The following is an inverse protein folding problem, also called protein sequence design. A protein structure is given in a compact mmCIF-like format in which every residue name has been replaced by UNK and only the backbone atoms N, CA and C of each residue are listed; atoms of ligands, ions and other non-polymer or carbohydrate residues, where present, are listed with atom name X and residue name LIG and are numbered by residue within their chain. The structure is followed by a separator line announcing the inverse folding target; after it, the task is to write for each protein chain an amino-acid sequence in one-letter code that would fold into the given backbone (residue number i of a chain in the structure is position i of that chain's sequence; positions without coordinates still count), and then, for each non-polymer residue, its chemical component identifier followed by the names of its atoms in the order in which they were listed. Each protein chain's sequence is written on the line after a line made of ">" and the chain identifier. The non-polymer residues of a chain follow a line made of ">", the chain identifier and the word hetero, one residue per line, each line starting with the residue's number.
data_IF_552551128205
#
_entry.id   IF_552551128205
#
_cell.length_a   1.000
_cell.length_b   1.000
_cell.length_c   1.000
_cell.angle_alpha   90.00
_cell.angle_beta   90.00
_cell.angle_gamma   90.00
#
_symmetry.space_group_name_H-M   'P 1'
#
loop_
_entity.id
_entity.type
_entity.pdbx_description
1 polymer ?
#
# COMPACT_ATOMS: atom_id res chain seq x y z
N UNK A 1 -13.02 7.41 26.29
CA UNK A 1 -12.48 8.01 25.15
C UNK A 1 -12.76 9.52 24.84
N UNK A 2 -13.59 9.97 24.62
CA UNK A 2 -13.27 11.61 23.92
C UNK A 2 -13.10 12.21 25.16
N UNK A 3 -13.72 11.76 26.76
CA UNK A 3 -13.15 12.70 27.70
C UNK A 3 -12.00 11.97 28.32
N UNK A 4 -11.58 10.96 28.13
CA UNK A 4 -10.21 10.28 29.23
C UNK A 4 -8.98 10.36 28.08
N UNK A 5 -9.14 10.58 26.97
CA UNK A 5 -8.51 10.19 25.80
C UNK A 5 -8.13 11.01 24.72
N UNK A 6 -8.94 12.71 24.60
CA UNK A 6 -8.81 13.19 23.45
C UNK A 6 -7.99 13.54 22.14
N UNK A 7 -6.70 13.35 22.30
CA UNK A 7 -5.94 13.26 21.35
C UNK A 7 -5.91 11.60 20.92
N UNK A 8 -6.49 10.79 21.34
CA UNK A 8 -6.87 9.36 20.75
C UNK A 8 -7.74 9.20 19.36
N UNK A 9 -6.93 9.22 17.97
CA UNK A 9 -7.73 8.99 17.06
C UNK A 9 -8.84 7.46 16.65
N UNK A 10 -10.27 7.41 16.06
CA UNK A 10 -10.58 6.46 16.20
C UNK A 10 -10.90 6.06 14.46
N UNK A 11 -10.39 4.61 14.44
CA UNK A 11 -10.69 4.36 12.70
C UNK A 11 -11.90 3.28 12.76
N UNK A 12 -12.45 3.50 11.62
CA UNK A 12 -13.89 2.91 11.41
C UNK A 12 -13.79 1.83 10.10
N UNK A 13 -14.41 0.73 9.87
CA UNK A 13 -14.44 0.26 8.75
C UNK A 13 -13.22 -1.20 9.10
N UNK A 14 -11.96 -1.13 8.94
CA UNK A 14 -10.68 -2.00 9.51
C UNK A 14 -11.27 -3.44 8.87
N UNK A 15 -11.45 -2.89 7.78
CA UNK A 15 -11.72 -4.35 6.97
C UNK A 15 -11.85 -4.55 5.36
N UNK A 16 -12.34 -5.15 4.50
CA UNK A 16 -11.53 -5.50 2.87
C UNK A 16 -12.08 -3.77 2.21
N UNK A 17 -11.11 -3.05 1.40
CA UNK A 17 -11.30 -1.98 0.65
C UNK A 17 -12.20 -2.65 -0.46
N UNK A 18 -12.53 -3.51 -0.87
CA UNK A 18 -13.87 -4.04 -1.38
C UNK A 18 -15.55 -4.15 -0.73
N UNK A 19 -15.66 -3.97 0.37
CA UNK A 19 -16.40 -3.54 1.53
C UNK A 19 -17.04 -2.44 1.93
N UNK A 20 -16.27 -1.20 1.59
CA UNK A 20 -15.88 0.31 1.70
C UNK A 20 -17.14 0.99 1.76
N UNK A 21 -17.92 1.00 0.22
CA UNK A 21 -19.07 1.75 0.39
C UNK A 21 -20.46 0.72 0.42
N UNK A 22 -20.43 -0.36 1.06
CA UNK A 22 -21.28 -1.28 1.58
C UNK A 22 -21.67 -1.15 3.05
N UNK A 23 -20.11 -0.59 4.02
CA UNK A 23 -20.38 -0.39 5.12
C UNK A 23 -20.14 1.34 5.57
N UNK A 24 -20.67 2.06 5.00
CA UNK A 24 -21.23 3.34 4.98
C UNK A 24 -21.90 3.92 6.37
N UNK A 25 -22.59 2.96 7.09
CA UNK A 25 -23.74 3.23 8.17
C UNK A 25 -22.98 3.94 8.71
N UNK A 26 -21.79 3.97 9.67
CA UNK A 26 -20.83 5.00 10.46
C UNK A 26 -20.71 5.97 10.07
N UNK A 27 -20.27 6.10 8.95
CA UNK A 27 -20.34 7.77 7.95
C UNK A 27 -21.49 8.66 8.46
N UNK A 28 -22.05 7.81 8.15
CA UNK A 28 -23.80 8.14 7.40
C UNK A 28 -24.53 8.74 8.27
N UNK A 29 -24.24 8.20 9.90
CA UNK A 29 -24.72 8.42 11.52
C UNK A 29 -23.65 9.65 11.73
N UNK A 30 -24.17 11.20 11.51
CA UNK A 30 -23.97 11.83 12.11
C UNK A 30 -23.71 12.16 13.82
N UNK A 31 -24.35 11.12 14.66
CA UNK A 31 -23.52 11.27 15.82
C UNK A 31 -22.81 10.39 15.57
N UNK A 32 -22.49 9.46 15.22
CA UNK A 32 -21.03 8.58 15.11
C UNK A 32 -20.19 9.28 14.44
N UNK A 33 -20.34 9.89 13.32
CA UNK A 33 -18.95 10.45 12.53
C UNK A 33 -18.67 11.69 13.32
N UNK A 34 -18.68 12.18 14.56
CA UNK A 34 -18.06 12.73 15.21
C UNK A 34 -17.04 12.42 16.02
N UNK A 35 -16.92 10.95 16.38
CA UNK A 35 -15.92 10.73 16.91
C UNK A 35 -15.16 9.58 15.87
N UNK A 36 -15.41 9.39 14.74
CA UNK A 36 -14.33 8.88 13.61
C UNK A 36 -13.38 9.95 13.18
N UNK A 37 -12.06 9.48 12.97
CA UNK A 37 -11.21 10.17 12.49
C UNK A 37 -11.04 10.02 10.66
N UNK A 38 -10.53 8.46 10.66
CA UNK A 38 -10.04 8.06 9.62
C UNK A 38 -11.35 6.48 9.45
N UNK A 39 -11.17 5.87 7.90
CA UNK A 39 -11.29 5.21 7.55
C UNK A 39 -10.21 4.18 7.34
N UNK A 40 -10.33 2.93 8.01
CA UNK A 40 -9.08 1.84 8.04
C UNK A 40 -9.87 0.65 7.12
N UNK A 41 -8.35 -0.09 6.08
CA UNK A 41 -9.02 -0.98 5.44
C UNK A 41 -8.02 -2.02 4.67
N UNK A 42 -8.09 -3.46 4.63
CA UNK A 42 -7.16 -4.28 4.02
C UNK A 42 -7.47 -4.42 2.74
N UNK A 43 -6.72 -5.61 1.75
CA UNK A 43 -6.31 -5.82 0.28
C UNK A 43 -6.88 -6.86 -0.44
N UNK A 44 -7.09 -8.04 0.72
CA UNK A 44 -6.66 -9.47 0.76
C UNK A 44 -8.19 -9.74 -0.40
N UNK A 45 -8.95 -9.09 -0.36
CA UNK A 45 -10.35 -9.41 -1.27
C UNK A 45 -10.57 -8.70 -2.92
N UNK A 46 -8.99 -8.96 -2.89
CA UNK A 46 -8.73 -7.99 -4.28
C UNK A 46 -8.85 -8.80 -5.37
N UNK A 47 -9.27 -9.93 -5.48
CA UNK A 47 -9.20 -11.14 -6.24
C UNK A 47 -8.50 -10.73 -8.27
N UNK A 48 -9.32 -9.26 -8.23
CA UNK A 48 -8.72 -8.83 -9.63
C UNK A 48 -7.53 -8.40 -9.73
N UNK A 49 -6.60 -7.87 -8.65
CA UNK A 49 -5.13 -7.92 -8.29
C UNK A 49 -4.73 -9.12 -9.31
N UNK A 50 -5.36 -10.39 -8.98
CA UNK A 50 -4.67 -11.49 -9.53
C UNK A 50 -4.50 -12.03 -10.53
N UNK A 51 -6.08 -11.36 -11.46
CA UNK A 51 -6.49 -12.37 -12.91
C UNK A 51 -6.35 -11.08 -13.66
N UNK A 52 -6.28 -9.88 -13.52
CA UNK A 52 -5.85 -8.82 -14.41
C UNK A 52 -5.43 -7.58 -14.20
N UNK A 53 -4.30 -7.47 -13.48
CA UNK A 53 -3.69 -6.43 -12.41
C UNK A 53 -4.36 -4.92 -12.88
N UNK A 54 -5.31 -4.96 -12.82
CA UNK A 54 -6.43 -3.98 -13.24
C UNK A 54 -6.92 -3.87 -11.45
N UNK A 55 -7.40 -4.69 -10.60
CA UNK A 55 -8.13 -4.87 -9.23
C UNK A 55 -6.88 -4.20 -7.99
N UNK A 56 -7.82 -4.19 -7.24
CA UNK A 56 -7.22 -2.92 -5.77
C UNK A 56 -8.44 -1.99 -5.74
N UNK A 57 -9.41 -2.51 -6.00
CA UNK A 57 -10.51 -1.54 -5.47
C UNK A 57 -10.37 0.23 -5.08
N UNK A 58 -9.15 0.43 -6.13
CA UNK A 58 -8.91 1.80 -5.30
C UNK A 58 -9.97 3.44 -6.10
N UNK A 59 -11.00 2.79 -7.12
CA UNK A 59 -12.31 3.67 -7.07
C UNK A 59 -13.29 3.97 -6.02
N UNK A 60 -13.21 2.89 -5.64
CA UNK A 60 -14.31 3.10 -3.73
C UNK A 60 -13.29 3.95 -2.71
N UNK A 61 -12.11 3.64 -2.90
CA UNK A 61 -10.90 4.81 -1.89
C UNK A 61 -11.40 6.42 -2.61
N UNK A 62 -11.55 6.84 -3.87
CA UNK A 62 -11.58 7.26 -4.16
C UNK A 62 -12.78 8.06 -4.27
N UNK A 63 -13.93 7.13 -4.28
CA UNK A 63 -15.20 7.57 -4.19
C UNK A 63 -15.90 7.89 -2.62
N UNK A 64 -14.99 7.56 -1.99
CA UNK A 64 -15.14 7.78 -0.10
C UNK A 64 -14.55 8.78 -0.08
N UNK A 65 -13.22 9.42 -0.09
CA UNK A 65 -12.93 10.45 -0.15
C UNK A 65 -13.90 11.44 -0.89
N UNK A 66 -14.28 11.57 -1.94
CA UNK A 66 -15.49 12.52 -2.23
C UNK A 66 -16.27 13.17 -1.33
N UNK A 67 -17.38 11.84 -0.91
CA UNK A 67 -18.37 11.86 -0.03
C UNK A 67 -18.05 11.80 1.57
N UNK A 68 -16.81 11.80 2.10
CA UNK A 68 -15.85 12.68 3.30
C UNK A 68 -14.31 13.14 3.09
N UNK A 69 -14.34 14.01 2.87
CA UNK A 69 -13.04 15.09 2.44
C UNK A 69 -12.77 15.48 3.61
N UNK A 70 -13.27 15.31 4.92
CA UNK A 70 -12.65 15.68 6.34
C UNK A 70 -11.92 13.72 7.33
N UNK A 71 -12.49 12.90 6.34
CA UNK A 71 -11.85 11.52 7.07
C UNK A 71 -10.85 11.20 6.69
N UNK A 72 -9.35 10.68 7.11
CA UNK A 72 -8.61 10.35 6.27
C UNK A 72 -8.95 9.26 6.12
N UNK A 73 -8.08 8.39 5.27
CA UNK A 73 -7.93 6.95 4.94
C UNK A 73 -6.58 6.66 5.04
N UNK A 74 -6.93 4.82 5.90
CA UNK A 74 -5.19 4.52 6.21
C UNK A 74 -5.50 2.86 5.83
N UNK A 75 -4.88 2.48 5.04
CA UNK A 75 -4.33 1.30 4.81
C UNK A 75 -3.87 0.43 6.08
N UNK A 76 -4.83 -0.43 6.87
CA UNK A 76 -4.10 -0.82 8.88
C UNK A 76 -3.72 -2.14 8.62
N UNK A 77 -3.80 -2.83 7.45
CA UNK A 77 -3.29 -4.15 7.23
C UNK A 77 -3.31 -4.61 5.83
N UNK A 78 -1.84 -5.25 5.60
CA UNK A 78 -1.63 -5.70 4.09
C UNK A 78 -0.72 -6.96 4.48
N UNK A 79 -1.00 -8.01 3.56
CA UNK A 79 0.28 -9.26 3.48
C UNK A 79 0.25 -9.83 2.69
N UNK A 80 1.30 -10.01 2.22
CA UNK A 80 1.43 -11.71 1.08
C UNK A 80 1.54 -13.06 1.24
N UNK A 81 1.27 -14.03 0.86
CA UNK A 81 1.00 -15.53 1.07
C UNK A 81 0.06 -15.84 1.85
N UNK A 82 -1.03 -14.89 1.69
CA UNK A 82 -2.40 -15.30 2.44
C UNK A 82 -3.24 -16.37 1.31
N UNK A 83 -2.98 -16.59 0.01
CA UNK A 83 -3.52 -17.11 -1.17
C UNK A 83 -3.39 -18.13 -0.50
N UNK A 84 -4.62 -19.44 -1.16
CA UNK A 84 -4.41 -20.98 -1.38
C UNK A 84 -2.92 -21.06 -2.31
N UNK A 85 -2.48 -22.05 -2.26
CA UNK A 85 -0.90 -21.77 -2.92
C UNK A 85 -1.04 -22.39 -4.38
N UNK A 86 -1.94 -22.81 -4.50
CA UNK A 86 -2.25 -22.91 -6.27
C UNK A 86 -2.90 -21.54 -6.63
N UNK A 87 -2.99 -20.66 -6.52
CA UNK A 87 -3.71 -19.44 -6.51
C UNK A 87 -2.49 -17.92 -6.41
N UNK A 88 -2.45 -17.08 -7.38
CA UNK A 88 -1.63 -16.02 -6.95
C UNK A 88 0.15 -16.21 -6.54
N UNK A 89 0.05 -15.68 -5.67
CA UNK A 89 1.70 -15.86 -4.67
C UNK A 89 1.25 -17.33 -4.03
N UNK A 90 0.40 -17.68 -3.50
CA UNK A 90 0.16 -19.03 -3.59
C UNK A 90 0.21 -18.25 -1.44
N UNK A 91 0.49 -19.66 -0.81
CA UNK A 91 0.32 -19.68 0.82
C UNK A 91 1.92 -20.03 1.69
N UNK A 92 1.62 -18.80 2.60
CA UNK A 92 3.26 -18.85 3.39
C UNK A 92 4.09 -18.16 2.82
N UNK A 93 5.72 -18.98 3.30
CA UNK A 93 6.36 -17.99 3.16
C UNK A 93 7.36 -18.50 1.80
N UNK A 94 7.78 -17.67 1.08
CA UNK A 94 8.93 -18.34 -0.06
C UNK A 94 9.91 -17.36 0.24
N UNK A 95 11.28 -18.44 0.60
CA UNK A 95 12.31 -17.92 0.34
C UNK A 95 13.27 -18.24 -0.76
N UNK A 96 12.82 -19.17 -1.47
CA UNK A 96 13.57 -20.07 -2.45
C UNK A 96 13.18 -19.85 -3.83
N UNK A 97 12.09 -19.04 -3.87
CA UNK A 97 11.41 -19.10 -4.90
C UNK A 97 11.27 -17.68 -5.51
N UNK A 98 12.30 -17.15 -6.38
CA UNK A 98 12.55 -15.71 -6.45
C UNK A 98 11.42 -15.06 -7.47
N UNK A 99 10.97 -15.68 -8.35
CA UNK A 99 9.85 -14.91 -8.93
C UNK A 99 8.91 -14.75 -8.10
N UNK A 100 8.13 -16.07 -7.48
CA UNK A 100 6.97 -15.15 -6.71
C UNK A 100 7.55 -14.37 -5.39
N UNK A 101 8.54 -14.37 -4.76
CA UNK A 101 9.05 -13.41 -3.64
C UNK A 101 9.24 -11.94 -4.38
N UNK A 102 9.75 -11.35 -5.49
CA UNK A 102 9.86 -10.68 -6.14
C UNK A 102 8.34 -10.29 -6.92
N UNK A 103 7.46 -11.34 -7.46
CA UNK A 103 5.95 -10.52 -7.55
C UNK A 103 4.91 -10.31 -6.81
N UNK A 104 5.30 -11.04 -5.02
CA UNK A 104 5.02 -10.34 -3.68
C UNK A 104 5.49 -8.69 -3.97
N UNK A 105 6.26 -8.40 -3.61
CA UNK A 105 7.40 -7.47 -4.03
C UNK A 105 6.69 -6.20 -5.05
N UNK A 106 6.44 -6.99 -5.73
CA UNK A 106 5.72 -5.68 -7.02
C UNK A 106 4.09 -5.86 -6.37
N UNK A 107 3.71 -6.76 -5.94
CA UNK A 107 2.29 -6.10 -5.38
C UNK A 107 1.95 -5.38 -4.15
N UNK A 108 3.10 -5.43 -3.52
CA UNK A 108 3.41 -4.59 -2.36
C UNK A 108 3.32 -3.28 -2.58
N UNK A 109 4.56 -3.36 -4.01
CA UNK A 109 4.46 -1.58 -4.54
C UNK A 109 3.74 -1.06 -5.46
N UNK A 110 2.86 -1.88 -5.31
CA UNK A 110 1.82 -1.59 -6.65
C UNK A 110 0.31 -0.75 -5.62
N UNK A 111 0.21 -1.64 -5.21
CA UNK A 111 -0.61 -1.21 -3.58
C UNK A 111 -0.62 -0.07 -2.84
N UNK A 112 0.61 0.11 -2.28
CA UNK A 112 1.23 1.50 -1.82
C UNK A 112 0.89 2.61 -2.68
N UNK A 113 1.30 2.87 -4.03
CA UNK A 113 1.52 3.71 -5.21
C UNK A 113 -0.02 3.93 -4.98
N UNK A 114 -0.51 3.09 -5.62
CA UNK A 114 -1.90 3.34 -5.52
C UNK A 114 -3.17 3.53 -5.13
N UNK A 115 -2.82 3.39 -3.42
CA UNK A 115 -3.57 3.66 -2.53
C UNK A 115 -2.77 5.44 -1.91
N UNK A 116 -1.58 5.53 -2.22
CA UNK A 116 -1.23 7.24 -2.05
C UNK A 116 -1.72 8.08 -3.64
N UNK A 117 -2.15 7.33 -4.42
CA UNK A 117 -2.70 7.72 -5.68
C UNK A 117 -4.43 8.41 -5.38
N UNK A 118 -4.72 7.54 -4.35
CA UNK A 118 -5.76 7.41 -4.49
C UNK A 118 -6.42 8.32 -2.74
N UNK A 119 -5.45 9.14 -2.35
CA UNK A 119 -5.47 10.07 -1.05
C UNK A 119 -5.75 8.91 0.09
N UNK A 120 -4.95 7.93 -0.09
CA UNK A 120 -4.59 7.68 1.68
C UNK A 120 -3.49 7.45 2.20
N UNK A 121 -3.38 8.03 3.39
CA UNK A 121 -2.45 8.76 4.03
C UNK A 121 -1.62 8.09 4.66
N UNK A 122 -1.77 6.30 5.04
CA UNK A 122 -0.40 5.56 5.25
C UNK A 122 -1.15 4.27 4.87
N UNK A 123 0.09 3.30 4.92
CA UNK A 123 0.08 2.13 4.83
C UNK A 123 1.03 1.34 5.66
N UNK A 124 0.15 0.15 6.37
CA UNK A 124 0.65 -1.22 7.21
C UNK A 124 0.97 -2.20 6.96
N UNK A 125 2.24 -3.06 7.22
CA UNK A 125 2.01 -4.49 6.87
C UNK A 125 1.74 -4.84 7.86
N UNK A 126 1.61 -6.58 8.00
CA UNK A 126 0.44 -7.37 8.99
C UNK A 126 1.58 -7.82 10.54
N UNK A 127 2.62 -8.88 10.03
CA UNK A 127 3.50 -9.54 10.47
C UNK A 127 4.70 -8.93 10.67
N UNK A 128 5.72 -7.85 12.00
CA UNK A 128 7.01 -7.89 11.46
C UNK A 128 7.73 -8.94 11.22
N UNK A 129 7.69 -10.08 11.36
CA UNK A 129 8.48 -11.24 11.04
C UNK A 129 7.61 -12.57 11.50
N UNK A 130 8.28 -13.37 11.34
CA UNK A 130 7.27 -15.08 11.47
C UNK A 130 8.64 -15.66 11.17
N UNK A 131 8.51 -17.08 11.45
CA UNK A 131 9.52 -17.96 11.62
C UNK A 131 9.64 -18.98 10.22
N UNK A 132 10.19 -19.63 9.63
CA UNK A 132 10.09 -20.17 8.43
C UNK A 132 9.02 -21.04 7.40
N UNK A 133 7.81 -20.96 8.77
CA UNK A 133 6.88 -21.79 7.93
C UNK A 133 5.67 -20.45 7.71
N UNK A 134 6.20 -19.54 8.26
CA UNK A 134 4.99 -18.24 7.95
C UNK A 134 4.23 -18.28 9.31
N UNK A 135 4.65 -18.64 10.31
CA UNK A 135 4.23 -18.62 11.76
C UNK A 135 4.72 -18.10 12.81
N UNK A 136 4.63 -18.14 13.91
CA UNK A 136 3.79 -19.50 14.89
C UNK A 136 2.26 -18.62 14.41
N UNK A 137 1.09 -19.54 14.36
CA UNK A 137 -0.12 -19.05 14.49
C UNK A 137 -1.04 -20.52 14.69
N UNK A 138 -1.84 -20.15 15.98
CA UNK A 138 -2.99 -20.99 16.37
C UNK A 138 -3.57 -21.92 15.46
N UNK A 139 -3.99 -20.29 14.38
CA UNK A 139 -5.23 -21.18 13.54
C UNK A 139 -4.77 -21.73 12.15
N UNK A 140 -3.70 -21.79 11.86
CA UNK A 140 -2.73 -22.21 10.40
C UNK A 140 -2.82 -21.44 9.24
N UNK A 141 -2.66 -20.45 9.54
CA UNK A 141 -3.11 -19.27 8.50
C UNK A 141 -1.64 -18.61 8.12
N UNK A 142 -0.85 -19.42 7.93
CA UNK A 142 0.18 -18.99 7.74
C UNK A 142 0.37 -18.28 6.24
N UNK A 143 1.35 -16.74 6.67
CA UNK A 143 1.49 -15.89 5.33
C UNK A 143 3.12 -15.16 5.39
N UNK A 144 2.92 -14.54 4.66
CA UNK A 144 4.65 -14.01 4.31
C UNK A 144 4.85 -12.74 5.30
N UNK A 145 6.16 -12.68 5.62
CA UNK A 145 6.88 -11.59 6.34
C UNK A 145 8.52 -11.63 6.21
N UNK A 146 8.79 -10.77 6.96
CA UNK A 146 10.74 -10.78 7.14
C UNK A 146 10.81 -11.83 7.77
N UNK A 147 11.81 -13.14 7.33
CA UNK A 147 11.63 -14.43 7.88
C UNK A 147 13.02 -14.41 9.46
N UNK A 148 12.85 -15.00 10.40
CA UNK A 148 13.57 -15.62 11.43
C UNK A 148 13.70 -16.98 11.45
N UNK A 149 14.87 -17.55 11.14
CA UNK A 149 15.62 -18.52 11.41
C UNK A 149 16.56 -18.58 12.53
N UNK A 150 16.22 -19.40 13.78
CA UNK A 150 17.43 -19.20 14.54
C UNK A 150 17.88 -18.12 15.22
N UNK A 151 18.99 -17.74 14.76
CA UNK A 151 19.50 -16.43 15.24
C UNK A 151 20.37 -15.21 13.56
N UNK A 152 19.71 -16.28 12.62
CA UNK A 152 19.49 -15.36 11.24
C UNK A 152 18.40 -15.12 10.97
N UNK A 153 18.35 -13.93 10.49
CA UNK A 153 16.67 -13.13 9.67
C UNK A 153 16.88 -12.95 7.84
N UNK A 154 16.01 -13.21 7.32
CA UNK A 154 15.87 -12.81 5.62
C UNK A 154 15.46 -12.10 5.73
N UNK A 155 15.57 -10.68 5.11
CA UNK A 155 14.98 -9.42 4.66
C UNK A 155 14.61 -9.90 3.33
N UNK A 156 13.46 -10.00 2.98
CA UNK A 156 12.63 -10.60 1.65
C UNK A 156 12.68 -9.10 0.47
N UNK A 157 12.43 -9.51 -0.86
CA UNK A 157 12.03 -8.59 -1.53
C UNK A 157 11.09 -7.34 -1.10
N UNK A 158 9.94 -7.81 0.21
CA UNK A 158 8.97 -7.33 0.09
C UNK A 158 9.61 -5.99 1.16
N UNK A 159 10.19 -6.25 2.25
CA UNK A 159 11.26 -5.64 3.43
C UNK A 159 11.60 -4.16 2.32
N UNK A 160 12.21 -4.78 1.26
CA UNK A 160 13.15 -3.12 0.47
C UNK A 160 11.96 -2.48 -0.45
N UNK A 161 11.36 -3.24 -0.69
CA UNK A 161 10.07 -2.49 -1.45
C UNK A 161 9.37 -1.23 -0.24
N UNK A 162 9.01 -1.78 0.96
CA UNK A 162 8.65 -0.94 2.11
C UNK A 162 9.66 0.31 2.07
N UNK A 163 10.58 -0.55 2.27
CA UNK A 163 11.94 0.45 2.59
C UNK A 163 12.12 1.78 1.76
N UNK A 164 11.68 1.68 0.27
CA UNK A 164 11.41 2.71 -0.57
C UNK A 164 10.50 3.58 -0.51
N UNK A 165 9.50 3.61 0.22
CA UNK A 165 8.07 4.63 0.64
C UNK A 165 8.86 4.83 1.84
N UNK A 166 8.85 4.01 3.27
CA UNK A 166 8.94 4.10 4.72
C UNK A 166 10.24 5.56 4.99
N UNK A 167 11.78 4.72 4.26
CA UNK A 167 12.50 5.53 4.34
C UNK A 167 12.63 7.13 4.02
N UNK A 168 11.98 7.45 2.79
CA UNK A 168 11.74 8.28 1.93
C UNK A 168 10.54 9.21 2.12
N UNK A 169 9.61 8.87 2.51
CA UNK A 169 8.45 9.93 3.02
C UNK A 169 8.35 9.79 4.25
N UNK A 170 8.70 10.76 5.12
CA UNK A 170 8.29 10.88 6.41
C UNK A 170 7.16 11.12 6.52
N UNK A 171 6.66 10.95 7.85
CA UNK A 171 5.43 11.66 8.72
C UNK A 171 5.70 13.49 7.75
N UNK A 172 4.28 13.53 7.67
CA UNK A 172 4.11 14.71 7.01
C UNK A 172 4.11 15.32 5.89
N UNK A 173 4.67 14.63 5.13
CA UNK A 173 5.01 14.29 3.49
C UNK A 173 3.41 14.91 2.93
N UNK A 174 3.47 15.71 1.59
CA UNK A 174 2.31 15.92 1.38
C UNK A 174 2.20 15.24 -0.16
N UNK A 175 1.77 14.39 -0.80
CA UNK A 175 1.73 14.04 -2.29
C UNK A 175 0.81 15.71 -3.35
N UNK A 176 1.94 15.48 -4.14
CA UNK A 176 1.81 16.85 -5.15
C UNK A 176 0.94 15.73 -6.23
N UNK A 177 0.47 16.39 -6.69
CA UNK A 177 -0.38 15.57 -8.71
C UNK A 177 1.06 15.71 -9.51
N UNK A 178 1.16 14.25 -9.56
CA UNK A 178 1.84 14.10 -10.61
C UNK A 178 0.72 13.66 -12.18
N UNK A 179 1.36 14.19 -12.81
CA UNK A 179 0.43 13.93 -14.41
C UNK A 179 0.64 12.10 -14.42
N UNK A 180 -0.42 11.60 -14.64
CA UNK A 180 -0.62 10.00 -14.71
C UNK A 180 0.12 9.81 -16.00
N UNK A 181 1.78 9.64 -16.40
CA UNK A 181 1.94 8.68 -17.55
C UNK A 181 1.50 7.71 -18.03
N UNK A 182 0.43 7.26 -18.84
CA UNK A 182 -0.23 6.30 -19.03
C UNK A 182 0.04 4.62 -18.43
N UNK A 183 -0.68 4.46 -17.64
CA UNK A 183 -0.33 3.30 -16.59
C UNK A 183 -0.22 1.93 -17.58
N UNK A 184 1.30 1.63 -17.36
CA UNK A 184 2.05 0.92 -18.19
C UNK A 184 0.99 -0.45 -18.19
N UNK A 185 0.60 -1.00 -18.89
CA UNK A 185 -0.24 -2.38 -18.45
C UNK A 185 0.81 -3.33 -18.37
N UNK A 186 1.88 -3.57 -17.90
CA UNK A 186 2.92 -4.29 -17.53
C UNK A 186 3.85 -3.57 -16.98
N UNK A 187 3.84 -4.37 -15.42
CA UNK A 187 5.31 -3.68 -14.48
C UNK A 187 6.75 -4.51 -15.14
N UNK A 188 6.38 -4.92 -16.44
CA UNK A 188 8.13 -5.91 -16.81
C UNK A 188 8.17 -4.85 -17.66
N UNK A 189 8.17 -3.80 -18.03
CA UNK A 189 9.08 -3.11 -19.03
C UNK A 189 9.35 -2.09 -18.93
N UNK A 190 10.46 -1.91 -19.41
CA UNK A 190 11.70 -1.08 -19.13
C UNK A 190 11.23 0.73 -19.52
N UNK A 191 10.67 1.94 -18.15
CA UNK A 191 10.08 2.85 -18.86
C UNK A 191 10.91 3.95 -18.61
N UNK A 192 10.78 4.43 -19.60
CA UNK A 192 11.69 6.05 -19.46
C UNK A 192 10.58 7.30 -18.67
N UNK A 193 10.82 7.56 -18.02
CA UNK A 193 10.50 9.01 -17.03
C UNK A 193 10.63 10.00 -17.41
N UNK A 194 10.34 11.17 -17.97
CA UNK A 194 11.06 12.42 -18.42
C UNK A 194 10.62 13.34 -17.07
N UNK A 195 11.14 14.00 -16.15
CA UNK A 195 10.05 15.02 -15.57
C UNK A 195 11.37 16.35 -15.99
N UNK A 196 10.73 17.54 -16.27
CA UNK A 196 10.65 19.06 -16.51
C UNK A 196 10.82 19.78 -15.37
N UNK A 197 12.11 19.85 -15.03
CA UNK A 197 12.29 20.88 -13.89
C UNK A 197 11.90 22.14 -14.06
N UNK A 198 11.75 23.52 -12.74
CA UNK A 198 11.35 24.63 -13.35
C UNK A 198 12.29 25.49 -13.99
N UNK A 199 14.00 24.73 -13.51
CA UNK A 199 15.03 25.64 -14.36
C UNK A 199 15.06 24.91 -15.89
N UNK A 200 13.85 24.55 -16.70
CA UNK A 200 14.60 23.74 -17.89
C UNK A 200 15.04 22.36 -17.50
N UNK A 201 15.76 21.95 -16.83
CA UNK A 201 16.06 20.65 -16.69
C UNK A 201 15.78 19.61 -17.13
N UNK A 202 15.37 19.00 -18.14
CA UNK A 202 14.75 17.22 -17.69
C UNK A 202 15.70 16.63 -17.39
N UNK A 203 15.30 16.15 -16.24
CA UNK A 203 15.88 14.37 -15.59
C UNK A 203 15.23 13.23 -16.29
N UNK A 204 15.48 12.56 -17.28
CA UNK A 204 14.98 11.28 -17.76
C UNK A 204 16.04 9.88 -17.01
N UNK A 205 14.71 9.33 -16.58
CA UNK A 205 15.02 7.72 -15.67
C UNK A 205 14.61 7.02 -16.91
N UNK A 206 15.43 5.93 -17.19
CA UNK A 206 15.53 4.66 -17.51
C UNK A 206 15.45 3.66 -16.67
N UNK A 207 13.98 3.10 -16.12
CA UNK A 207 14.37 1.95 -15.37
C UNK A 207 13.83 0.35 -15.96
N UNK A 208 14.78 -0.24 -15.53
CA UNK A 208 14.82 -1.93 -15.86
C UNK A 208 13.61 -2.18 -15.68
N UNK A 209 13.26 -3.11 -16.44
CA UNK A 209 12.14 -4.44 -15.60
C UNK A 209 12.40 -4.74 -14.38
N UNK A 210 11.54 -4.89 -13.19
CA UNK A 210 11.85 -5.24 -12.21
C UNK A 210 12.39 -4.66 -11.41
N UNK A 211 12.19 -3.60 -11.34
CA UNK A 211 13.13 -2.54 -10.45
C UNK A 211 12.45 -0.92 -10.07
N UNK A 212 12.75 -0.70 -8.94
CA UNK A 212 12.04 0.11 -8.20
C UNK A 212 13.04 1.23 -8.10
N UNK A 213 13.09 2.88 -8.11
CA UNK A 213 13.86 3.68 -8.24
C UNK A 213 13.09 4.89 -7.36
N UNK A 214 13.98 5.12 -6.42
CA UNK A 214 13.02 6.40 -5.79
C UNK A 214 14.24 7.42 -6.55
N UNK A 215 13.59 8.68 -6.35
CA UNK A 215 14.32 10.27 -6.52
C UNK A 215 13.90 11.39 -5.71
N UNK A 216 14.71 11.81 -5.39
CA UNK A 216 14.38 12.84 -5.30
C UNK A 216 14.97 14.46 -5.24
N UNK A 217 13.98 15.44 -5.80
CA UNK A 217 14.23 16.19 -6.81
C UNK A 217 13.85 17.41 -5.67
N UNK A 218 14.59 18.47 -6.01
CA UNK A 218 14.58 19.68 -5.15
C UNK A 218 13.39 20.25 -5.74
N UNK A 219 13.06 21.11 -4.63
CA UNK A 219 11.96 22.27 -4.89
C UNK A 219 11.59 22.68 -5.66
N UNK A 220 10.37 23.16 -6.11
CA UNK A 220 10.09 23.71 -7.30
C UNK A 220 8.90 24.61 -6.77
N UNK A 221 8.83 25.90 -8.07
CA UNK A 221 7.79 27.32 -7.27
C UNK A 221 6.67 26.56 -8.25
N UNK A 222 6.69 25.76 -8.90
CA UNK A 222 5.49 24.82 -9.95
C UNK A 222 5.06 24.08 -9.24
N UNK A 223 5.24 23.55 -7.92
CA UNK A 223 4.77 22.24 -7.27
C UNK A 223 3.98 22.76 -6.69
N UNK A 224 2.44 21.70 -7.31
CA UNK A 224 1.17 21.75 -6.40
C UNK A 224 0.94 21.10 -5.45
N UNK A 225 0.77 21.52 -4.06
CA UNK A 225 0.31 20.35 -2.98
C UNK A 225 -1.14 19.78 -3.41
N UNK A 226 -1.71 18.83 -3.50
CA UNK A 226 -3.28 18.33 -3.48
C UNK A 226 -3.47 18.12 -2.16
#
# INVERSE_FOLDING_TARGET
>A
MAQDHPDLKIIAGDDQKSTILDRLAPFEDADALKYISGLGFHWYRDLDFFFFSLGGDFDKLLTFRKKYPDVFMLATEACEGYLPSWLGTGSGVSLTNADKSWSRAENYAHDIIEDLNNYVVGWTDWNLALDTTGGPTWAKNNVDALIVDGSEFYKQPMFYIMGHFSKFIPAGSKRIEFPKTKTLSNFHRSVTVSVKQTDSKTFTLSLPAHSMQTVILPASDATKIL
#
